data_IF_229018348297
#
_entry.id   IF_229018348297
#
_cell.length_a   1.000
_cell.length_b   1.000
_cell.length_c   1.000
_cell.angle_alpha   90.00
_cell.angle_beta   90.00
_cell.angle_gamma   90.00
#
_symmetry.space_group_name_H-M   'P 1'
#
loop_
_entity.id
_entity.type
_entity.pdbx_description
1 polymer ?
#
# COMPACT_ATOMS: atom_id res chain seq x y z
N UNK A 1 -24.90 49.16 17.03
CA UNK A 1 -23.74 48.51 16.91
C UNK A 1 -24.33 47.21 18.07
N UNK A 2 -23.56 46.17 18.05
CA UNK A 2 -24.06 44.62 18.97
C UNK A 2 -23.91 43.26 18.18
N UNK A 3 -23.64 43.31 17.22
CA UNK A 3 -23.86 41.63 16.56
C UNK A 3 -22.27 40.96 16.19
N UNK A 4 -21.36 41.77 16.48
CA UNK A 4 -20.00 41.64 16.48
C UNK A 4 -19.10 40.99 17.26
N UNK A 5 -19.66 41.23 18.83
CA UNK A 5 -19.15 40.60 19.98
C UNK A 5 -18.87 38.62 19.71
N UNK A 6 -20.28 38.25 19.61
CA UNK A 6 -20.38 36.66 19.35
C UNK A 6 -19.56 36.06 18.09
N UNK A 7 -19.67 36.73 17.15
CA UNK A 7 -18.64 35.56 16.50
C UNK A 7 -16.88 36.10 16.82
N UNK A 8 -16.40 36.99 17.68
CA UNK A 8 -14.90 37.11 18.04
C UNK A 8 -14.88 36.07 18.92
N UNK A 9 -15.66 36.20 19.89
CA UNK A 9 -15.61 35.42 20.84
C UNK A 9 -15.60 33.67 20.29
N UNK A 10 -16.54 33.24 18.99
CA UNK A 10 -16.71 31.77 18.39
C UNK A 10 -15.23 31.48 17.49
N UNK A 11 -14.75 32.46 17.17
CA UNK A 11 -13.30 32.63 16.45
C UNK A 11 -12.04 32.13 17.12
N UNK A 12 -12.55 32.99 18.57
CA UNK A 12 -11.03 32.91 19.82
C UNK A 12 -11.67 31.27 20.06
N UNK A 13 -12.46 31.04 20.61
CA UNK A 13 -12.74 29.36 20.61
C UNK A 13 -12.39 28.31 19.57
N UNK A 14 -12.33 28.32 18.77
CA UNK A 14 -12.37 27.67 17.61
C UNK A 14 -11.18 27.16 17.83
N UNK A 15 -9.97 28.68 17.20
CA UNK A 15 -8.30 28.99 17.24
C UNK A 15 -8.05 28.40 18.73
N UNK A 16 -8.46 28.19 19.70
CA UNK A 16 -7.70 27.98 21.01
C UNK A 16 -7.76 26.35 21.09
N UNK A 17 -9.00 25.56 20.08
CA UNK A 17 -9.39 24.39 20.27
C UNK A 17 -8.45 23.94 19.27
N UNK A 18 -8.28 24.37 18.23
CA UNK A 18 -7.04 23.68 17.27
C UNK A 18 -5.37 23.78 17.52
N UNK A 19 -5.64 24.92 18.63
CA UNK A 19 -4.26 25.51 19.03
C UNK A 19 -3.86 24.16 20.15
N UNK A 20 -4.95 23.60 21.23
CA UNK A 20 -4.94 22.73 21.51
C UNK A 20 -5.28 21.09 21.36
N UNK A 21 -5.15 21.03 19.97
CA UNK A 21 -4.73 19.45 19.69
C UNK A 21 -3.16 19.50 19.09
N UNK A 22 -2.02 18.94 19.39
CA UNK A 22 -1.16 18.78 19.58
C UNK A 22 -1.17 17.54 18.14
N UNK A 23 -0.59 17.99 17.10
CA UNK A 23 -0.69 17.30 15.45
C UNK A 23 -0.14 15.63 16.41
N UNK A 24 -1.64 14.89 16.03
CA UNK A 24 -0.79 13.38 16.32
C UNK A 24 0.24 13.25 15.96
N UNK A 25 1.23 12.65 16.58
CA UNK A 25 2.54 11.85 16.13
C UNK A 25 1.81 10.86 14.85
N UNK A 26 1.88 10.79 13.61
CA UNK A 26 1.68 10.47 11.98
C UNK A 26 1.62 8.48 12.64
N UNK A 27 0.08 8.33 12.51
CA UNK A 27 -0.03 7.20 12.72
C UNK A 27 1.07 5.82 11.66
N UNK A 28 1.43 6.06 10.97
CA UNK A 28 2.55 5.56 10.05
C UNK A 28 3.81 5.63 10.68
N UNK A 29 4.23 5.64 12.06
CA UNK A 29 5.45 5.43 12.78
C UNK A 29 4.94 3.98 13.55
N UNK A 30 3.42 3.76 14.26
CA UNK A 30 3.01 2.64 14.72
C UNK A 30 3.09 1.23 13.87
N UNK A 31 2.92 1.41 12.63
CA UNK A 31 2.16 0.25 11.48
C UNK A 31 3.50 -0.29 10.87
N UNK A 32 4.93 0.17 10.84
CA UNK A 32 5.95 -0.63 10.97
C UNK A 32 6.60 -1.45 11.47
N UNK A 33 6.28 -1.57 12.85
CA UNK A 33 7.26 -2.90 13.94
C UNK A 33 5.68 -3.47 14.61
N UNK A 34 4.47 -3.19 14.69
CA UNK A 34 3.58 -3.96 14.89
C UNK A 34 2.95 -5.35 14.05
N UNK A 35 3.12 -4.96 12.89
CA UNK A 35 2.69 -5.77 11.37
C UNK A 35 3.45 -7.24 11.74
N UNK A 36 4.66 -6.91 11.68
CA UNK A 36 5.86 -8.14 11.86
C UNK A 36 5.68 -8.90 12.43
N UNK A 37 5.76 -8.15 14.29
CA UNK A 37 6.08 -8.86 15.33
C UNK A 37 4.73 -9.73 15.81
N UNK A 38 3.49 -9.24 15.35
CA UNK A 38 1.93 -9.79 15.91
C UNK A 38 2.12 -11.57 14.75
N UNK A 39 2.78 -11.60 14.11
CA UNK A 39 2.96 -12.88 13.17
C UNK A 39 3.89 -13.66 13.55
N UNK A 40 4.46 -13.29 14.69
CA UNK A 40 6.01 -14.00 14.94
C UNK A 40 5.81 -15.11 15.97
N UNK A 41 5.13 -13.82 17.24
CA UNK A 41 4.72 -14.62 18.57
C UNK A 41 3.57 -15.46 18.50
N UNK A 42 2.79 -16.04 16.95
CA UNK A 42 2.21 -17.03 17.28
C UNK A 42 2.47 -18.18 16.71
N UNK A 43 3.48 -18.42 15.96
CA UNK A 43 4.50 -19.79 15.78
C UNK A 43 5.42 -20.15 16.85
N UNK A 44 5.45 -19.77 17.49
CA UNK A 44 6.22 -20.72 18.98
C UNK A 44 5.56 -21.41 19.54
N UNK A 45 4.07 -22.10 19.53
CA UNK A 45 3.43 -22.83 20.15
C UNK A 45 2.72 -23.96 19.73
N UNK A 46 2.92 -24.70 18.22
CA UNK A 46 2.81 -25.97 17.78
C UNK A 46 3.24 -26.17 16.38
N UNK A 47 3.87 -27.29 16.53
CA UNK A 47 3.50 -28.35 15.29
C UNK A 47 5.39 -28.90 14.70
N UNK A 48 5.18 -30.47 14.65
CA UNK A 48 6.24 -31.19 14.46
C UNK A 48 7.37 -30.94 13.60
N UNK A 49 8.35 -31.14 13.30
CA UNK A 49 9.61 -30.80 12.36
C UNK A 49 9.76 -32.12 11.32
N UNK A 50 8.79 -32.80 10.72
CA UNK A 50 9.28 -33.42 9.72
C UNK A 50 8.34 -33.70 8.90
N UNK A 51 8.57 -32.94 7.82
CA UNK A 51 7.82 -32.97 6.45
C UNK A 51 7.23 -31.74 6.09
N UNK A 52 7.84 -30.72 5.44
CA UNK A 52 7.44 -29.77 4.70
C UNK A 52 8.66 -29.42 3.72
N UNK A 53 8.63 -29.00 2.72
CA UNK A 53 10.09 -28.20 1.62
C UNK A 53 10.51 -27.24 2.27
N UNK A 54 11.88 -27.33 2.71
CA UNK A 54 12.71 -26.08 2.98
C UNK A 54 12.63 -24.93 2.05
N UNK A 55 11.23 -23.92 2.35
CA UNK A 55 11.48 -22.20 2.23
C UNK A 55 12.52 -21.64 2.35
N UNK A 56 13.17 -21.22 2.20
CA UNK A 56 14.26 -20.76 2.67
C UNK A 56 13.47 -19.10 2.85
N UNK A 57 13.18 -19.58 4.09
CA UNK A 57 12.98 -18.30 5.31
C UNK A 57 14.08 -17.25 5.23
N UNK A 58 14.60 -16.20 4.43
CA UNK A 58 15.75 -15.63 4.05
C UNK A 58 15.79 -14.29 5.88
N UNK A 59 16.34 -15.16 6.62
CA UNK A 59 16.54 -14.24 7.45
C UNK A 59 16.83 -13.10 6.96
N UNK A 60 16.11 -12.38 7.45
CA UNK A 60 16.44 -10.70 7.51
C UNK A 60 16.70 -10.00 9.06
N UNK A 61 18.25 -10.37 8.79
CA UNK A 61 19.34 -9.95 9.88
C UNK A 61 17.95 -8.30 9.94
N UNK A 62 17.92 -7.77 11.54
CA UNK A 62 17.40 -6.74 11.56
C UNK A 62 18.12 -5.29 10.95
N UNK A 63 17.76 -5.18 9.53
CA UNK A 63 17.90 -3.77 9.21
C UNK A 63 17.66 -2.99 9.60
N UNK A 64 18.46 -2.62 11.14
CA UNK A 64 18.10 -1.18 11.74
C UNK A 64 18.09 -0.02 10.97
N UNK A 65 18.11 -0.01 9.41
CA UNK A 65 18.43 1.27 8.67
C UNK A 65 17.59 0.95 7.31
N UNK A 66 16.49 -0.21 6.97
CA UNK A 66 16.05 0.17 5.69
C UNK A 66 15.31 1.27 5.56
N UNK A 67 15.74 2.44 5.35
CA UNK A 67 14.60 3.29 4.71
C UNK A 67 14.48 3.12 3.22
N UNK A 68 12.98 2.69 3.35
CA UNK A 68 11.93 2.81 1.96
C UNK A 68 11.97 3.76 0.93
N UNK A 69 12.52 5.11 1.51
CA UNK A 69 11.93 6.08 0.46
C UNK A 69 13.26 6.86 0.26
N UNK A 70 14.42 6.51 0.77
CA UNK A 70 16.04 6.69 -0.22
C UNK A 70 16.24 5.07 -0.43
N UNK A 71 16.52 6.03 -1.77
CA UNK A 71 17.06 4.58 -2.80
C UNK A 71 17.23 5.75 -4.43
N UNK A 72 17.06 4.41 -5.44
CA UNK A 72 17.33 4.75 -6.80
C UNK A 72 16.80 3.96 -7.53
N UNK A 73 16.04 4.16 -9.07
CA UNK A 73 15.46 3.49 -9.82
C UNK A 73 16.48 2.68 -10.53
N UNK A 74 16.08 1.40 -10.65
CA UNK A 74 17.03 0.91 -11.49
C UNK A 74 15.94 -0.51 -12.35
N UNK A 75 16.46 -0.94 -13.40
CA UNK A 75 15.95 -1.31 -14.60
C UNK A 75 15.13 -3.03 -13.94
N UNK A 76 14.08 -3.26 -14.36
CA UNK A 76 13.54 -4.94 -13.85
C UNK A 76 13.00 -5.35 -14.98
N UNK A 77 14.07 -6.70 -14.99
CA UNK A 77 14.13 -7.38 -16.58
C UNK A 77 12.56 -8.42 -16.94
N UNK A 78 12.15 -8.20 -15.52
CA UNK A 78 10.91 -8.90 -15.54
C UNK A 78 9.75 -8.29 -15.84
N UNK A 79 10.00 -7.25 -16.50
CA UNK A 79 9.13 -5.78 -16.42
C UNK A 79 7.88 -5.37 -15.50
N UNK A 80 6.79 -5.05 -15.68
CA UNK A 80 5.76 -4.90 -14.99
C UNK A 80 4.82 -5.80 -14.84
N UNK A 81 4.54 -5.83 -13.48
CA UNK A 81 3.02 -7.38 -13.01
C UNK A 81 2.25 -6.88 -13.20
N UNK A 82 1.83 -5.77 -13.71
CA UNK A 82 0.72 -6.06 -14.64
C UNK A 82 0.42 -5.07 -15.86
N UNK A 83 -0.30 -5.17 -17.15
CA UNK A 83 -0.42 -4.55 -18.31
C UNK A 83 -1.85 -4.20 -18.61
N UNK A 84 -2.07 -3.11 -19.73
CA UNK A 84 -3.23 -2.54 -19.98
C UNK A 84 -4.16 -4.11 -20.51
N UNK A 85 -3.38 -5.29 -21.15
CA UNK A 85 -3.98 -6.21 -21.47
C UNK A 85 -4.27 -7.62 -20.55
N UNK A 86 -3.65 -7.34 -19.54
CA UNK A 86 -4.01 -8.51 -18.02
C UNK A 86 -4.64 -8.13 -17.02
N UNK A 87 -4.94 -6.00 -17.25
CA UNK A 87 -5.71 -5.61 -15.95
C UNK A 87 -6.80 -5.04 -16.51
N UNK A 88 -7.98 -5.77 -16.19
CA UNK A 88 -9.32 -5.09 -16.98
C UNK A 88 -10.14 -4.00 -16.05
N UNK A 89 -9.47 -3.69 -15.02
CA UNK A 89 -9.91 -2.39 -14.71
C UNK A 89 -9.42 -1.11 -14.39
N UNK A 90 -8.61 -1.32 -15.66
CA UNK A 90 -7.81 0.14 -15.82
C UNK A 90 -8.29 0.89 -16.43
N UNK A 91 -8.90 2.28 -15.51
CA UNK A 91 -9.87 3.13 -16.74
C UNK A 91 -9.34 3.33 -18.14
N UNK A 92 -10.41 3.89 -19.05
CA UNK A 92 -9.62 4.07 -20.63
C UNK A 92 -8.60 5.36 -20.34
N UNK A 93 -8.91 6.33 -19.54
CA UNK A 93 -8.33 7.69 -19.78
C UNK A 93 -6.70 7.32 -19.07
N UNK A 94 -6.15 6.04 -18.61
CA UNK A 94 -5.44 5.76 -18.33
C UNK A 94 -4.46 4.57 -18.61
N UNK A 95 -4.96 4.23 -20.01
CA UNK A 95 -4.34 3.14 -20.85
C UNK A 95 -3.56 4.55 -22.01
N UNK A 96 -2.30 4.25 -21.40
CA UNK A 96 -1.24 5.10 -22.36
C UNK A 96 -1.05 4.30 -23.81
N UNK A 97 -1.15 3.13 -23.81
CA UNK A 97 -1.03 2.35 -25.10
C UNK A 97 -2.23 2.38 -26.31
N UNK A 98 -3.13 2.75 -25.33
CA UNK A 98 -4.73 2.80 -26.20
C UNK A 98 -4.64 4.15 -26.20
N UNK A 99 -3.79 5.21 -25.63
CA UNK A 99 -3.98 7.01 -26.14
C UNK A 99 -2.59 7.27 -26.66
N UNK A 100 -2.14 6.28 -27.58
CA UNK A 100 -1.16 6.31 -28.53
C UNK A 100 -0.01 6.66 -28.22
N UNK A 101 0.50 5.73 -26.73
CA UNK A 101 2.02 5.86 -26.58
C UNK A 101 3.04 4.50 -27.10
N UNK A 102 3.73 4.77 -27.71
CA UNK A 102 4.39 3.17 -28.33
C UNK A 102 5.69 3.36 -27.53
N UNK A 103 6.46 3.94 -26.74
CA UNK A 103 7.52 3.29 -25.71
C UNK A 103 6.69 2.64 -24.65
N UNK A 104 7.56 1.60 -24.39
CA UNK A 104 7.39 0.86 -23.33
C UNK A 104 8.72 0.32 -21.94
N UNK A 105 9.80 0.93 -22.28
CA UNK A 105 10.72 0.97 -21.40
C UNK A 105 9.97 2.15 -19.74
N UNK A 106 9.09 2.50 -19.98
CA UNK A 106 8.88 3.03 -19.12
C UNK A 106 7.88 2.09 -17.73
N UNK A 107 7.28 0.94 -17.70
CA UNK A 107 6.88 0.03 -17.35
C UNK A 107 8.38 -0.72 -16.97
N UNK A 108 9.48 -0.87 -16.98
CA UNK A 108 10.31 -1.80 -16.93
C UNK A 108 11.90 -1.54 -15.84
N UNK A 109 11.18 -0.24 -14.87
CA UNK A 109 11.62 0.37 -13.28
C UNK A 109 11.09 -0.51 -12.16
N UNK A 110 11.89 -0.91 -11.45
CA UNK A 110 11.88 -0.79 -10.18
C UNK A 110 12.23 0.28 -9.22
N UNK A 111 12.04 0.77 -8.14
CA UNK A 111 12.12 1.55 -7.25
C UNK A 111 13.62 0.48 -6.23
N UNK A 112 14.61 0.83 -5.58
CA UNK A 112 15.31 0.14 -4.57
C UNK A 112 16.01 1.02 -3.73
N UNK A 113 15.59 0.85 -2.62
CA UNK A 113 16.02 1.25 -1.35
C UNK A 113 17.59 0.77 -1.60
N UNK A 114 18.41 2.09 -0.63
CA UNK A 114 19.88 1.98 -0.70
C UNK A 114 20.56 0.69 0.24
N UNK A 115 19.16 0.41 1.31
CA UNK A 115 19.81 -0.50 2.57
C UNK A 115 19.21 -1.88 2.50
N UNK A 116 18.72 -2.08 1.56
CA UNK A 116 17.72 -3.45 1.55
C UNK A 116 17.24 -3.42 0.13
N UNK A 117 16.25 -4.83 -0.15
CA UNK A 117 15.29 -5.06 -1.42
C UNK A 117 14.38 -5.44 -0.97
N UNK A 118 13.51 -4.98 -1.83
CA UNK A 118 11.94 -5.14 -1.33
C UNK A 118 11.51 -6.30 -2.90
N UNK A 119 10.73 -7.36 -1.66
CA UNK A 119 10.37 -8.25 -2.52
C UNK A 119 9.34 -8.16 -3.55
N UNK A 120 9.49 -8.89 -4.76
CA UNK A 120 7.99 -8.71 -5.65
C UNK A 120 6.98 -8.74 -5.13
N UNK A 121 6.12 -8.17 -5.15
CA UNK A 121 4.36 -8.20 -4.67
C UNK A 121 4.00 -9.46 -5.57
N UNK A 122 3.38 -9.70 -3.83
CA UNK A 122 2.82 -11.08 -3.85
C UNK A 122 1.41 -10.91 -3.80
N UNK A 123 0.51 -10.98 -4.29
CA UNK A 123 -0.83 -10.59 -4.69
C UNK A 123 -1.58 -11.61 -3.66
N UNK A 124 -1.02 -13.09 -3.26
CA UNK A 124 -1.31 -14.11 -2.48
C UNK A 124 -1.43 -13.30 -0.81
N UNK A 125 -0.06 -13.04 -0.81
CA UNK A 125 0.07 -13.19 0.76
C UNK A 125 -0.48 -11.67 1.02
N UNK A 126 -0.14 -10.55 0.09
CA UNK A 126 -1.41 -9.54 0.70
C UNK A 126 -3.05 -9.60 0.89
N UNK A 127 -3.77 -10.62 -0.32
CA UNK A 127 -4.70 -10.99 0.94
C UNK A 127 -5.40 -11.57 1.36
N UNK A 128 -4.17 -12.35 1.53
CA UNK A 128 -4.33 -13.06 3.27
C UNK A 128 -4.47 -11.97 4.31
N UNK A 129 -3.09 -11.16 4.52
CA UNK A 129 -3.01 -10.48 4.99
C UNK A 129 -4.05 -9.43 5.49
N UNK A 130 -5.19 -8.94 4.55
CA UNK A 130 -6.03 -7.86 4.34
C UNK A 130 -7.54 -8.97 4.82
N UNK A 131 -7.14 -10.16 4.77
CA UNK A 131 -8.45 -10.65 5.07
C UNK A 131 -9.69 -10.32 6.05
N UNK A 132 -10.64 -10.45 6.00
CA UNK A 132 -11.47 -9.86 7.03
C UNK A 132 -11.78 -8.26 7.45
N UNK A 133 -10.87 -7.40 6.39
CA UNK A 133 -10.45 -6.27 7.07
C UNK A 133 -10.96 -5.54 5.66
N UNK A 134 -11.34 -4.20 6.19
CA UNK A 134 -11.94 -3.01 4.97
C UNK A 134 -10.73 -1.92 4.80
N UNK A 135 -10.46 -1.37 3.75
CA UNK A 135 -9.22 -0.99 3.34
C UNK A 135 -9.83 0.31 2.21
N UNK A 136 -9.71 1.21 2.77
CA UNK A 136 -9.98 3.11 2.38
C UNK A 136 -9.08 3.86 1.98
N UNK A 137 -8.45 4.40 0.58
CA UNK A 137 -7.78 5.26 0.46
C UNK A 137 -8.47 6.75 0.22
N UNK A 138 -8.32 7.27 0.63
CA UNK A 138 -8.48 9.24 1.13
C UNK A 138 -7.36 9.67 0.64
N UNK A 139 -8.12 10.63 -0.19
CA UNK A 139 -7.52 11.60 -1.35
C UNK A 139 -7.33 12.33 -1.98
N UNK A 140 -6.84 12.81 -3.32
CA UNK A 140 -7.10 13.15 -4.14
C UNK A 140 -7.16 12.24 -5.36
N UNK A 141 -7.37 12.56 -6.74
CA UNK A 141 -7.32 11.95 -7.49
C UNK A 141 -5.45 10.89 -7.70
N UNK A 142 -4.36 11.16 -6.85
CA UNK A 142 -3.79 10.42 -6.93
C UNK A 142 -3.68 9.07 -6.01
N UNK A 143 -4.52 9.28 -5.05
CA UNK A 143 -5.05 8.66 -4.00
C UNK A 143 -5.76 7.41 -4.87
N UNK A 144 -6.96 8.38 -5.91
CA UNK A 144 -7.38 7.19 -6.97
C UNK A 144 -6.60 6.19 -7.73
N UNK A 145 -5.60 6.38 -8.42
CA UNK A 145 -4.68 6.25 -8.99
C UNK A 145 -3.93 4.71 -8.38
N UNK A 146 -3.49 5.02 -7.28
CA UNK A 146 -3.09 4.11 -6.21
C UNK A 146 -4.27 3.21 -5.75
N UNK A 147 -5.68 3.22 -5.80
CA UNK A 147 -6.10 1.97 -5.56
C UNK A 147 -6.45 1.29 -7.13
N UNK A 148 -6.41 1.92 -7.79
CA UNK A 148 -6.76 1.26 -9.29
C UNK A 148 -5.62 0.43 -9.73
N UNK A 149 -4.07 0.84 -9.64
CA UNK A 149 -2.91 0.26 -9.57
C UNK A 149 -2.55 -0.72 -8.40
N UNK A 150 -3.41 -0.55 -7.73
CA UNK A 150 -3.34 -1.89 -6.72
C UNK A 150 -4.55 -3.20 -6.47
N UNK A 151 -5.54 -2.61 -7.50
CA UNK A 151 -6.72 -3.44 -7.69
C UNK A 151 -6.15 -4.25 -8.91
N UNK A 152 -5.37 -3.81 -9.74
CA UNK A 152 -4.22 -4.63 -11.20
C UNK A 152 -3.94 -5.66 -10.41
N UNK A 153 -2.95 -5.08 -9.85
CA UNK A 153 -2.02 -6.23 -8.97
C UNK A 153 -2.64 -7.52 -8.46
N UNK A 154 -3.52 -7.12 -7.56
CA UNK A 154 -4.68 -8.49 -7.23
C UNK A 154 -5.04 -9.08 -8.08
N UNK A 155 -5.75 -8.23 -9.52
CA UNK A 155 -6.63 -9.33 -9.96
C UNK A 155 -5.17 -10.60 -11.02
N UNK A 156 -4.47 -10.47 -10.63
CA UNK A 156 -3.03 -11.27 -11.13
C UNK A 156 -3.78 -12.34 -10.87
N UNK A 157 -4.06 -12.98 -9.94
CA UNK A 157 -4.21 -13.91 -8.90
C UNK A 157 -5.63 -14.48 -9.33
N UNK A 158 -6.54 -13.72 -9.40
CA UNK A 158 -8.03 -14.08 -9.27
C UNK A 158 -7.82 -14.23 -11.09
N UNK A 159 -7.46 -15.31 -11.73
CA UNK A 159 -8.30 -15.00 -13.33
C UNK A 159 -8.93 -16.40 -13.42
N UNK A 160 -10.13 -16.35 -13.61
CA UNK A 160 -11.24 -16.88 -13.30
C UNK A 160 -12.06 -17.04 -12.53
N UNK A 161 -11.92 -16.12 -10.86
CA UNK A 161 -12.81 -16.75 -9.76
C UNK A 161 -13.67 -15.34 -9.91
N UNK A 162 -14.84 -15.78 -10.10
CA UNK A 162 -16.28 -14.20 -9.66
C UNK A 162 -15.48 -13.54 -8.36
N UNK A 163 -15.70 -12.22 -8.63
CA UNK A 163 -14.80 -11.38 -7.50
C UNK A 163 -15.94 -11.20 -6.15
N UNK A 164 -15.96 -12.06 -5.34
CA UNK A 164 -15.88 -11.94 -3.57
C UNK A 164 -14.98 -11.88 -3.17
N UNK A 165 -14.10 -10.53 -3.44
CA UNK A 165 -13.24 -10.22 -2.88
C UNK A 165 -14.07 -9.38 -1.81
N UNK A 166 -13.91 -10.25 -0.64
CA UNK A 166 -14.58 -9.50 1.03
C UNK A 166 -14.34 -8.29 1.37
N UNK A 167 -13.10 -7.56 0.25
CA UNK A 167 -12.15 -7.03 0.62
C UNK A 167 -12.98 -5.72 0.13
N UNK A 168 -13.51 -4.52 0.71
CA UNK A 168 -14.31 -3.50 0.11
C UNK A 168 -13.12 -2.20 0.09
N UNK A 169 -12.07 -2.51 -1.36
CA UNK A 169 -11.76 -1.18 -1.38
C UNK A 169 -11.91 -0.31 -2.07
N UNK A 170 -11.77 0.69 -1.94
CA UNK A 170 -12.31 2.02 -2.19
C UNK A 170 -11.36 3.13 -2.18
N UNK A 171 -11.56 4.31 -3.13
CA UNK A 171 -11.06 5.65 -2.91
C UNK A 171 -12.56 6.24 -2.64
N UNK A 172 -12.04 7.57 -1.28
CA UNK A 172 -13.09 8.03 -0.88
C UNK A 172 -12.71 9.71 -1.34
#
# INVERSE_FOLDING_TARGET
MGKMVPFLFISLTIVIILSFFPMRPNPFKVISQQGLISSVQNLHGVVDQDSLPKTEFVNVEEEENCDLFTGHWVPEPSGSLYTNLSCKTIPESKNCFKNGRQDVNFLNWKWKPENCELPRFDAKAFLEMVRGKKMAFIGDSLARNHVESLLCLLSQKCKGEPQELDILIRAI
#
